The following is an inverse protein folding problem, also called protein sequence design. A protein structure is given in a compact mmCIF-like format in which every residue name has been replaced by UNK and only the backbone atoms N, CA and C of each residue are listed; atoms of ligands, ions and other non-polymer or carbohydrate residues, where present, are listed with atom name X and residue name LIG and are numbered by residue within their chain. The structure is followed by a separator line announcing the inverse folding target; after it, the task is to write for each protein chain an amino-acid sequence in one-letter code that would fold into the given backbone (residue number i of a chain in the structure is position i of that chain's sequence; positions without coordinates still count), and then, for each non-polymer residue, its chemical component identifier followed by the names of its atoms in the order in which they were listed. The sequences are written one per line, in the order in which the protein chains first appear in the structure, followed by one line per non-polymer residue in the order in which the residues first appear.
data_IF_310203915595
#
_entry.id   IF_310203915595
#
_cell.length_a   1.000
_cell.length_b   1.000
_cell.length_c   1.000
_cell.angle_alpha   90.00
_cell.angle_beta   90.00
_cell.angle_gamma   90.00
#
_symmetry.space_group_name_H-M   'P 1'
#
loop_
_entity.id
_entity.type
_entity.pdbx_description
1 polymer ?
#
# COMPACT_ATOMS: atom_id res chain seq x y z
N UNK A 1 -19.55 -23.54 -18.17
CA UNK A 1 -19.60 -24.24 -16.53
C UNK A 1 -20.21 -25.51 -16.69
N UNK A 2 -19.59 -26.33 -17.01
CA UNK A 2 -19.96 -27.81 -16.58
C UNK A 2 -18.89 -28.67 -16.23
N UNK A 3 -17.60 -28.44 -16.44
CA UNK A 3 -16.38 -29.64 -16.67
C UNK A 3 -15.25 -29.81 -15.83
N UNK A 4 -15.48 -29.28 -14.62
CA UNK A 4 -14.92 -29.73 -13.94
C UNK A 4 -15.48 -30.86 -12.89
N UNK A 5 -15.03 -31.43 -12.87
CA UNK A 5 -15.88 -32.78 -11.36
C UNK A 5 -14.58 -32.74 -10.51
N UNK A 6 -14.99 -32.34 -9.37
CA UNK A 6 -14.19 -32.33 -7.86
C UNK A 6 -15.19 -33.01 -6.28
N UNK A 7 -14.76 -34.05 -5.74
CA UNK A 7 -15.16 -34.62 -4.67
C UNK A 7 -14.42 -33.76 -3.25
N UNK A 8 -13.87 -32.48 -3.47
CA UNK A 8 -13.16 -31.76 -2.53
C UNK A 8 -12.93 -30.33 -3.22
N UNK A 9 -12.88 -29.36 -2.35
CA UNK A 9 -12.62 -27.55 -2.61
C UNK A 9 -11.48 -27.30 -3.24
N UNK A 10 -10.58 -28.40 -2.74
CA UNK A 10 -9.00 -28.03 -2.79
C UNK A 10 -8.26 -28.87 -4.35
N UNK A 11 -9.20 -29.58 -5.01
CA UNK A 11 -8.73 -30.48 -6.34
C UNK A 11 -10.06 -30.63 -7.30
N UNK A 12 -9.73 -29.71 -8.21
CA UNK A 12 -10.14 -30.09 -9.31
C UNK A 12 -9.89 -30.38 -10.67
N UNK A 13 -10.35 -31.38 -11.06
CA UNK A 13 -9.79 -32.58 -12.02
C UNK A 13 -10.87 -32.20 -13.43
N UNK A 14 -10.08 -31.89 -14.20
CA UNK A 14 -10.53 -31.76 -16.10
C UNK A 14 -10.18 -33.41 -16.45
N UNK A 15 -11.45 -34.30 -17.19
CA UNK A 15 -10.84 -35.39 -17.67
C UNK A 15 -10.50 -34.55 -19.42
N UNK A 16 -9.59 -35.78 -20.15
CA UNK A 16 -8.96 -35.69 -21.26
C UNK A 16 -10.25 -35.83 -21.98
N UNK A 17 -11.17 -36.43 -22.08
CA UNK A 17 -12.44 -36.41 -22.51
C UNK A 17 -13.49 -35.66 -22.39
N UNK A 18 -13.56 -34.88 -21.46
CA UNK A 18 -13.83 -33.26 -21.83
C UNK A 18 -13.38 -32.19 -22.11
N UNK A 19 -12.00 -32.60 -21.93
CA UNK A 19 -11.24 -31.62 -22.46
C UNK A 19 -11.37 -31.26 -24.12
N UNK A 20 -10.83 -32.39 -24.57
CA UNK A 20 -11.31 -33.20 -25.87
C UNK A 20 -12.69 -32.69 -26.90
N UNK A 21 -13.91 -32.70 -26.09
CA UNK A 21 -15.04 -32.27 -26.51
C UNK A 21 -15.51 -30.46 -26.24
N UNK A 22 -14.16 -29.85 -26.04
CA UNK A 22 -14.45 -28.53 -26.21
C UNK A 22 -14.32 -27.62 -27.51
N UNK A 23 -15.46 -27.23 -27.99
CA UNK A 23 -15.65 -26.22 -29.14
C UNK A 23 -14.72 -25.17 -29.08
N UNK A 24 -13.57 -25.37 -29.97
CA UNK A 24 -12.35 -23.90 -30.07
C UNK A 24 -12.82 -22.78 -31.29
N UNK A 25 -13.13 -21.90 -31.69
CA UNK A 25 -12.71 -21.37 -32.78
C UNK A 25 -11.28 -21.83 -33.22
N UNK A 26 -11.61 -22.08 -34.46
CA UNK A 26 -10.09 -22.19 -35.54
C UNK A 26 -10.34 -22.19 -36.34
N UNK A 27 -9.70 -20.40 -36.72
CA UNK A 27 -9.57 -19.72 -38.14
C UNK A 27 -8.24 -19.77 -38.27
N UNK A 28 -8.16 -19.63 -39.97
CA UNK A 28 -6.96 -19.86 -40.78
C UNK A 28 -5.97 -19.23 -40.19
N UNK A 29 -4.73 -20.24 -40.64
CA UNK A 29 -3.33 -19.93 -39.91
C UNK A 29 -2.82 -18.81 -40.08
N UNK A 30 -3.26 -17.39 -40.94
CA UNK A 30 -2.81 -16.31 -41.29
C UNK A 30 -3.40 -15.28 -39.90
N UNK A 31 -4.79 -16.01 -39.84
CA UNK A 31 -5.41 -14.93 -38.79
C UNK A 31 -4.95 -15.46 -37.52
N UNK A 32 -4.81 -16.47 -37.26
CA UNK A 32 -3.74 -17.03 -35.75
C UNK A 32 -2.63 -16.53 -35.67
N UNK A 33 -1.93 -16.09 -36.91
CA UNK A 33 -0.72 -15.00 -36.60
C UNK A 33 -1.14 -13.45 -36.39
N UNK A 34 -1.62 -13.49 -36.94
CA UNK A 34 -2.28 -11.68 -36.35
C UNK A 34 -3.03 -11.82 -35.41
N UNK A 35 -3.62 -12.58 -34.76
CA UNK A 35 -3.92 -12.41 -33.38
C UNK A 35 -2.99 -12.02 -32.42
N UNK A 36 -2.17 -13.16 -32.47
CA UNK A 36 -0.98 -13.40 -31.97
C UNK A 36 -0.07 -12.53 -32.00
N UNK A 37 0.31 -11.32 -32.76
CA UNK A 37 0.91 -10.56 -33.24
C UNK A 37 0.32 -9.10 -32.40
N UNK A 38 -0.85 -9.16 -32.65
CA UNK A 38 -1.47 -8.31 -31.53
C UNK A 38 -1.94 -8.37 -30.27
N UNK A 39 -1.69 -9.99 -29.31
CA UNK A 39 -1.41 -10.22 -28.52
C UNK A 39 0.08 -9.84 -28.06
N UNK A 40 0.61 -9.99 -28.67
CA UNK A 40 2.09 -10.32 -28.08
C UNK A 40 2.23 -8.45 -27.90
N UNK A 41 1.83 -7.60 -28.94
CA UNK A 41 2.47 -6.09 -28.88
C UNK A 41 1.13 -5.58 -27.37
N UNK A 42 0.28 -6.25 -26.66
CA UNK A 42 0.59 -5.80 -25.35
C UNK A 42 1.25 -6.35 -24.54
N UNK A 43 1.21 -7.74 -24.44
CA UNK A 43 2.52 -8.24 -23.71
C UNK A 43 3.72 -7.30 -23.58
N UNK A 44 4.35 -7.11 -24.64
CA UNK A 44 5.58 -6.26 -24.26
C UNK A 44 5.49 -4.85 -23.79
N UNK A 45 3.94 -4.13 -24.56
CA UNK A 45 3.99 -2.47 -23.66
C UNK A 45 3.38 -3.17 -22.08
N UNK A 46 2.85 -4.47 -21.48
CA UNK A 46 2.70 -4.66 -20.20
C UNK A 46 4.08 -4.98 -19.46
N UNK A 47 5.10 -5.05 -20.25
CA UNK A 47 6.84 -5.83 -19.81
C UNK A 47 7.06 -4.58 -19.88
N UNK A 48 7.14 -3.80 -20.46
CA UNK A 48 8.04 -2.42 -20.68
C UNK A 48 7.48 -1.30 -19.35
N UNK A 49 5.67 -1.36 -19.12
CA UNK A 49 5.57 -0.49 -17.85
C UNK A 49 5.89 -1.04 -16.43
N UNK A 50 5.95 -2.31 -16.20
CA UNK A 50 6.25 -2.97 -15.39
C UNK A 50 7.79 -3.47 -14.88
N UNK A 51 8.70 -2.76 -16.36
CA UNK A 51 9.77 -2.84 -15.84
C UNK A 51 10.13 -0.73 -15.54
N UNK A 52 9.50 -0.21 -15.98
CA UNK A 52 9.14 1.30 -15.85
C UNK A 52 9.10 1.80 -13.97
N UNK A 53 7.63 0.95 -13.56
CA UNK A 53 7.88 0.79 -12.11
C UNK A 53 8.58 0.09 -11.59
N UNK A 54 8.99 -0.71 -11.34
CA UNK A 54 10.61 -1.61 -10.62
C UNK A 54 11.72 -0.25 -10.70
N UNK A 55 12.22 0.34 -11.97
CA UNK A 55 13.12 1.46 -11.83
C UNK A 55 12.72 2.54 -10.87
N UNK A 56 11.20 3.23 -10.92
CA UNK A 56 11.02 4.13 -10.24
C UNK A 56 10.93 3.73 -8.86
N UNK A 57 10.29 2.66 -7.90
CA UNK A 57 10.54 1.71 -7.07
C UNK A 57 12.30 1.72 -6.39
N UNK A 58 13.07 1.54 -7.66
CA UNK A 58 14.26 1.79 -6.81
C UNK A 58 14.54 3.10 -6.79
N UNK A 59 14.58 3.88 -7.55
CA UNK A 59 14.64 5.50 -7.59
C UNK A 59 14.13 6.23 -6.62
N UNK A 60 12.74 5.86 -6.06
CA UNK A 60 11.80 6.23 -4.87
C UNK A 60 13.03 5.75 -3.56
N UNK A 61 13.28 4.17 -3.09
CA UNK A 61 14.35 3.91 -2.62
C UNK A 61 15.53 4.34 -1.90
N UNK A 62 16.60 4.98 -3.59
CA UNK A 62 17.53 5.70 -3.19
C UNK A 62 17.17 6.99 -2.65
N UNK A 63 16.06 7.33 -3.20
CA UNK A 63 15.96 8.99 -2.83
C UNK A 63 15.25 9.11 -1.23
N UNK A 64 14.44 8.23 -0.99
CA UNK A 64 14.31 7.56 0.43
C UNK A 64 15.76 8.01 1.30
N UNK A 65 16.37 6.73 0.95
CA UNK A 65 17.89 6.42 1.90
C UNK A 65 18.76 7.78 1.92
N UNK A 66 18.86 8.63 0.61
CA UNK A 66 19.70 9.86 0.74
C UNK A 66 19.27 10.59 0.92
N UNK A 67 17.48 11.37 1.42
CA UNK A 67 17.03 12.40 2.15
C UNK A 67 16.88 12.48 3.46
N UNK A 68 17.29 11.31 3.98
CA UNK A 68 17.22 10.97 5.70
C UNK A 68 18.27 10.49 6.12
N UNK A 69 19.90 11.25 5.85
CA UNK A 69 20.60 10.70 6.28
C UNK A 69 21.08 10.54 7.56
N UNK A 70 20.89 11.24 8.23
CA UNK A 70 21.00 10.71 9.75
C UNK A 70 20.15 9.68 10.28
N UNK A 71 19.46 8.90 9.68
CA UNK A 71 19.32 7.91 10.37
C UNK A 71 20.50 6.79 10.78
N UNK A 72 20.91 7.06 10.43
CA UNK A 72 22.36 6.16 10.82
C UNK A 72 22.94 6.57 11.67
N UNK A 73 23.23 6.19 12.91
CA UNK A 73 23.20 6.91 14.42
C UNK A 73 24.78 7.27 14.03
N UNK A 74 25.87 6.08 13.53
CA UNK A 74 27.56 6.90 13.05
C UNK A 74 27.47 8.25 12.12
N UNK A 75 25.93 9.01 12.03
CA UNK A 75 26.03 9.94 10.62
C UNK A 75 26.15 11.36 11.48
N UNK A 76 27.22 12.11 11.21
CA UNK A 76 26.89 13.41 11.87
C UNK A 76 25.65 14.00 11.15
N UNK A 77 24.66 14.21 12.07
CA UNK A 77 23.64 15.42 11.67
C UNK A 77 24.39 16.96 10.95
N UNK A 78 23.27 17.46 10.14
CA UNK A 78 24.28 18.75 9.48
C UNK A 78 23.80 19.94 10.44
N UNK A 79 24.19 21.04 10.75
CA UNK A 79 24.35 21.92 11.72
C UNK A 79 22.50 22.39 11.55
N UNK A 80 21.53 22.46 10.61
CA UNK A 80 20.52 22.63 10.13
C UNK A 80 19.28 21.80 10.56
N UNK A 81 20.06 20.45 11.23
CA UNK A 81 19.25 19.35 11.52
C UNK A 81 19.13 19.05 12.81
N UNK A 82 17.96 18.88 13.67
CA UNK A 82 17.89 18.29 14.78
C UNK A 82 17.99 17.01 14.81
N UNK A 83 18.67 16.30 16.12
CA UNK A 83 18.58 14.92 16.32
C UNK A 83 17.88 15.02 18.08
N UNK A 84 16.66 14.71 17.61
CA UNK A 84 16.23 14.52 19.44
C UNK A 84 15.00 13.11 19.41
N UNK A 85 14.48 12.38 20.64
CA UNK A 85 13.75 11.73 20.82
C UNK A 85 12.26 11.46 20.49
N UNK A 86 11.68 10.71 20.08
CA UNK A 86 10.07 10.92 19.05
C UNK A 86 9.59 12.04 20.06
N UNK A 87 9.70 11.68 21.17
CA UNK A 87 8.68 11.99 22.80
C UNK A 87 8.74 13.08 22.54
N UNK A 88 9.95 13.96 22.28
CA UNK A 88 10.23 15.44 22.22
C UNK A 88 9.68 16.49 21.35
N UNK A 89 9.04 15.32 20.32
CA UNK A 89 8.48 15.91 18.80
C UNK A 89 6.52 15.58 18.56
N UNK A 90 6.92 14.16 19.56
CA UNK A 90 5.53 13.29 19.25
C UNK A 90 4.68 12.87 20.37
N UNK A 91 3.96 13.48 21.04
CA UNK A 91 2.87 13.69 22.52
C UNK A 91 2.45 12.22 22.56
N UNK A 92 2.11 11.73 23.84
CA UNK A 92 1.66 10.50 24.06
C UNK A 92 0.72 9.73 22.82
N UNK A 93 0.96 8.62 22.74
CA UNK A 93 0.56 7.96 21.84
C UNK A 93 -0.91 7.74 22.27
N UNK A 94 -2.69 8.07 21.12
CA UNK A 94 -4.19 7.84 21.39
C UNK A 94 -4.19 5.72 21.12
N UNK A 95 -4.45 5.21 21.37
CA UNK A 95 -5.55 4.04 21.23
C UNK A 95 -6.67 4.30 20.27
N UNK A 96 -7.04 3.37 19.42
CA UNK A 96 -8.21 3.55 18.70
C UNK A 96 -9.41 2.42 20.00
N UNK A 97 -10.19 2.50 18.80
CA UNK A 97 -11.15 1.55 19.54
C UNK A 97 -10.74 0.41 20.25
N UNK A 98 -11.51 -0.54 21.16
CA UNK A 98 -11.62 -2.08 20.99
C UNK A 98 -13.20 -2.57 20.94
N UNK A 99 -13.97 -2.17 20.18
CA UNK A 99 -15.30 -2.13 20.47
C UNK A 99 -15.20 -3.25 19.44
N UNK A 100 -16.32 -4.72 19.50
CA UNK A 100 -16.50 -5.46 18.09
C UNK A 100 -16.76 -5.15 16.70
N UNK A 101 -16.01 -4.73 15.96
CA UNK A 101 -16.56 -4.92 14.72
C UNK A 101 -17.79 -5.34 13.52
N UNK A 102 -18.31 -4.91 13.10
CA UNK A 102 -19.54 -5.68 12.08
C UNK A 102 -19.49 -5.32 10.70
N UNK A 103 -20.12 -5.93 9.73
CA UNK A 103 -19.88 -5.60 8.34
C UNK A 103 -20.90 -4.50 8.17
N UNK A 104 -22.25 -4.24 8.92
CA UNK A 104 -23.02 -3.18 8.50
C UNK A 104 -22.85 -1.85 8.50
N UNK A 105 -22.82 -1.30 7.54
CA UNK A 105 -22.44 0.13 6.52
C UNK A 105 -22.88 1.29 7.27
N UNK A 106 -24.07 0.91 8.66
CA UNK A 106 -25.08 1.43 9.16
C UNK A 106 -23.85 1.91 10.48
N UNK A 107 -23.39 1.64 11.08
CA UNK A 107 -22.07 2.51 11.90
C UNK A 107 -21.12 2.64 11.45
N UNK A 108 -20.09 3.46 12.33
CA UNK A 108 -19.08 4.47 11.76
C UNK A 108 -17.95 3.23 11.29
N UNK A 109 -17.45 3.87 10.32
CA UNK A 109 -16.44 3.28 9.65
C UNK A 109 -14.64 3.09 10.37
N UNK A 110 -14.72 2.01 10.47
CA UNK A 110 -13.10 1.84 11.13
C UNK A 110 -11.71 1.22 10.31
N UNK A 111 -10.59 1.77 10.71
CA UNK A 111 -9.65 1.59 10.18
C UNK A 111 -9.08 0.33 11.17
N UNK A 112 -8.42 -1.04 10.55
CA UNK A 112 -8.00 -2.06 10.78
C UNK A 112 -6.32 -1.81 10.69
N UNK A 113 -5.46 -2.98 11.29
CA UNK A 113 -4.23 -3.22 10.69
C UNK A 113 -3.93 -3.62 9.58
N UNK A 114 -4.56 -4.25 8.55
CA UNK A 114 -5.07 -4.36 7.29
C UNK A 114 -5.30 -3.24 6.49
N UNK A 115 -5.90 -2.23 6.79
CA UNK A 115 -6.53 -1.05 6.19
C UNK A 115 -4.77 -0.09 6.39
N UNK A 116 -4.14 0.15 7.00
CA UNK A 116 -2.80 0.63 7.12
C UNK A 116 -1.64 0.06 5.88
N UNK A 117 -1.55 1.01 5.07
CA UNK A 117 -0.65 0.48 3.59
C UNK A 117 0.59 1.45 3.21
N UNK A 118 1.87 1.33 2.87
CA UNK A 118 2.71 1.89 2.32
C UNK A 118 2.41 3.33 2.56
N UNK A 119 2.54 4.07 3.44
CA UNK A 119 2.25 5.59 3.87
C UNK A 119 0.92 6.25 3.38
N UNK A 120 -0.51 5.19 3.45
CA UNK A 120 -1.79 5.46 2.90
C UNK A 120 -2.42 4.59 3.37
N UNK A 121 -3.95 4.64 3.99
CA UNK A 121 -5.19 4.01 4.07
C UNK A 121 -5.50 3.43 3.41
N UNK A 122 -6.04 2.47 3.42
CA UNK A 122 -6.72 1.25 2.25
C UNK A 122 -8.19 1.55 2.84
N UNK A 123 -9.14 2.06 2.44
CA UNK A 123 -10.64 1.98 2.57
C UNK A 123 -11.43 1.26 1.60
N UNK A 124 -10.71 0.32 0.91
CA UNK A 124 -11.59 -0.72 0.21
C UNK A 124 -12.21 -1.89 0.96
N UNK A 125 -11.72 -2.60 2.07
CA UNK A 125 -12.38 -3.66 3.14
C UNK A 125 -12.46 -2.73 4.31
N UNK A 126 -13.35 -2.46 4.91
CA UNK A 126 -13.95 -1.59 6.22
C UNK A 126 -14.82 -2.68 6.97
N UNK A 127 -14.39 -2.37 8.47
CA UNK A 127 -15.98 -3.35 9.21
C UNK A 127 -16.31 -1.71 9.98
N UNK A 128 -17.07 -1.77 10.42
CA UNK A 128 -17.71 -0.85 11.53
C UNK A 128 -18.44 -0.98 12.66
N UNK A 129 -18.41 0.25 13.74
CA UNK A 129 -18.61 0.05 14.75
C UNK A 129 -20.04 0.39 14.90
N UNK A 130 -20.80 -0.72 15.65
CA UNK A 130 -22.32 -0.05 15.77
C UNK A 130 -22.38 0.69 16.73
N UNK A 131 -21.50 0.93 17.99
CA UNK A 131 -21.89 1.64 18.85
C UNK A 131 -21.75 3.26 18.88
N UNK A 132 -21.97 4.12 19.23
CA UNK A 132 -21.12 5.76 19.88
C UNK A 132 -19.66 5.69 20.05
N UNK A 133 -18.95 6.35 18.99
CA UNK A 133 -17.05 6.70 19.54
C UNK A 133 -17.20 7.74 19.92
N UNK A 134 -16.26 8.05 20.74
CA UNK A 134 -15.96 9.40 21.89
C UNK A 134 -15.30 9.93 20.89
N UNK A 135 -16.09 11.50 20.82
CA UNK A 135 -15.84 12.47 19.38
C UNK A 135 -13.95 12.56 19.09
N UNK A 136 -13.36 12.62 20.28
CA UNK A 136 -11.46 12.73 19.93
C UNK A 136 -11.16 11.41 19.45
N UNK A 137 -11.83 10.34 19.33
CA UNK A 137 -11.21 8.82 18.90
C UNK A 137 -12.18 9.10 16.90
N UNK A 138 -12.70 9.77 16.39
CA UNK A 138 -12.37 10.53 15.03
C UNK A 138 -11.42 10.66 14.09
N UNK A 139 -11.16 10.32 13.44
CA UNK A 139 -9.70 10.55 11.98
C UNK A 139 -10.13 12.42 11.48
N UNK A 140 -8.93 13.22 11.91
CA UNK A 140 -8.54 14.17 11.14
C UNK A 140 -8.14 14.30 9.81
N UNK A 141 -8.00 15.36 8.96
CA UNK A 141 -6.51 15.21 8.43
C UNK A 141 -5.37 15.58 8.85
N UNK A 142 -4.43 14.83 8.16
CA UNK A 142 -3.25 14.86 8.92
C UNK A 142 -2.62 14.13 9.96
N UNK A 143 -3.83 13.20 10.80
CA UNK A 143 -3.65 12.19 11.80
C UNK A 143 -2.52 10.49 11.24
N UNK A 144 -1.83 10.53 12.07
CA UNK A 144 -0.62 9.70 11.53
C UNK A 144 -1.12 8.58 12.43
N UNK A 145 -1.79 7.39 11.59
CA UNK A 145 -1.81 5.88 12.05
C UNK A 145 -0.53 5.30 12.06
N UNK A 146 -0.19 4.37 13.12
CA UNK A 146 0.99 3.28 13.33
C UNK A 146 0.37 2.08 13.69
N UNK A 147 0.81 1.00 13.25
CA UNK A 147 0.44 -0.26 13.34
C UNK A 147 1.08 -0.96 13.96
N UNK A 148 0.45 -1.08 15.11
CA UNK A 148 1.10 -1.51 16.63
C UNK A 148 1.46 -3.43 17.10
N UNK A 149 0.56 -3.96 16.18
CA UNK A 149 0.00 -4.96 16.35
C UNK A 149 -0.13 -5.51 15.02
N UNK A 150 0.80 -6.39 14.51
CA UNK A 150 0.98 -6.93 13.57
C UNK A 150 1.43 -8.24 12.93
N UNK A 151 1.50 -8.99 12.03
CA UNK A 151 3.01 -10.06 11.52
C UNK A 151 4.32 -9.06 12.01
N UNK A 152 5.45 -9.62 11.71
CA UNK A 152 6.71 -9.08 11.57
C UNK A 152 7.16 -8.45 10.47
N UNK A 153 6.05 -8.37 9.34
CA UNK A 153 6.76 -7.85 8.55
C UNK A 153 5.64 -6.97 8.30
N UNK A 154 4.53 -6.83 8.97
CA UNK A 154 3.08 -5.45 8.37
C UNK A 154 3.29 -4.43 10.01
N UNK A 155 3.99 -5.29 10.81
CA UNK A 155 4.26 -3.97 12.33
C UNK A 155 4.95 -2.96 11.98
N UNK A 156 4.49 -2.16 12.57
CA UNK A 156 5.26 -0.79 12.13
C UNK A 156 4.78 0.17 11.14
N UNK A 157 3.78 -0.30 10.10
CA UNK A 157 3.42 0.12 9.06
C UNK A 157 2.45 1.23 9.28
N UNK A 158 3.07 2.43 8.60
CA UNK A 158 2.08 3.59 9.10
C UNK A 158 1.57 4.06 7.98
N UNK A 159 0.37 5.04 8.32
CA UNK A 159 -0.35 6.01 7.34
C UNK A 159 -0.74 7.14 7.70
N UNK A 160 -1.04 8.11 6.70
CA UNK A 160 -1.54 9.39 7.05
C UNK A 160 -2.67 9.58 6.81
N UNK A 161 -3.96 10.06 7.45
CA UNK A 161 -5.03 10.15 7.09
C UNK A 161 -5.54 11.43 6.41
N UNK A 162 -6.34 11.18 5.20
CA UNK A 162 -6.04 12.47 3.91
C UNK A 162 -7.58 12.67 3.94
N UNK A 163 -8.59 12.89 5.21
CA UNK A 163 -10.12 12.99 4.69
C UNK A 163 -10.73 11.87 3.98
N UNK A 164 -9.99 10.29 3.48
CA UNK A 164 -10.38 9.65 2.84
C UNK A 164 -11.91 8.91 2.83
N UNK A 165 -12.80 9.25 3.58
CA UNK A 165 -13.87 9.35 4.29
C UNK A 165 -14.37 10.86 5.42
N UNK A 166 -16.10 10.91 5.00
CA UNK A 166 -15.93 11.94 5.88
C UNK A 166 -16.10 12.02 7.00
N UNK A 167 -16.19 10.60 7.67
CA UNK A 167 -16.23 9.93 9.01
C UNK A 167 -15.90 8.54 9.12
N UNK A 168 -14.91 8.64 10.13
CA UNK A 168 -13.67 7.35 10.30
C UNK A 168 -13.27 7.18 11.36
N UNK A 169 -13.13 6.25 12.15
CA UNK A 169 -12.37 5.62 13.58
C UNK A 169 -11.07 4.91 13.10
N UNK A 170 -10.48 4.08 14.07
CA UNK A 170 -9.47 3.59 13.93
C UNK A 170 -9.29 2.71 14.96
N UNK A 171 -9.19 1.19 15.25
CA UNK A 171 -9.07 0.40 15.94
C UNK A 171 -8.17 -0.06 17.10
N UNK A 172 -7.68 -0.30 18.10
CA UNK A 172 -6.95 -0.55 18.64
C UNK A 172 -5.53 -1.06 18.33
N UNK A 173 -5.47 -1.84 17.06
CA UNK A 173 -4.06 -2.54 17.09
C UNK A 173 -3.41 -1.33 16.36
N UNK A 174 -3.90 -0.23 16.19
CA UNK A 174 -3.66 1.18 15.72
C UNK A 174 -3.21 2.06 16.65
N UNK A 175 -2.31 2.82 16.55
CA UNK A 175 -2.14 4.29 17.73
C UNK A 175 -1.71 5.37 16.76
N UNK A 176 -2.41 6.40 17.05
CA UNK A 176 -2.28 7.64 16.59
C UNK A 176 -1.15 8.69 17.29
N UNK A 177 0.34 8.79 16.51
CA UNK A 177 0.79 9.72 16.44
C UNK A 177 1.00 10.91 15.88
N UNK A 178 0.35 11.99 16.36
CA UNK A 178 0.40 13.18 15.95
C UNK A 178 1.66 14.24 16.49
N UNK A 179 2.61 14.54 15.48
CA UNK A 179 3.54 15.31 15.58
C UNK A 179 3.29 16.98 16.07
N UNK A 180 3.95 18.00 16.79
CA UNK A 180 4.15 19.04 17.24
C UNK A 180 4.23 19.86 15.68
N UNK A 181 3.31 20.03 14.92
CA UNK A 181 3.08 20.75 13.77
C UNK A 181 4.17 21.55 13.28
N UNK A 182 4.43 22.34 14.54
CA UNK A 182 5.63 23.36 14.24
C UNK A 182 7.38 23.03 14.38
N UNK A 183 7.29 21.96 14.42
CA UNK A 183 8.71 21.44 14.19
C UNK A 183 8.70 20.15 13.48
N UNK A 184 7.35 19.30 12.94
CA UNK A 184 7.61 17.89 12.59
C UNK A 184 6.55 17.63 11.93
N UNK A 185 6.59 17.98 10.41
CA UNK A 185 5.45 17.46 9.78
C UNK A 185 5.31 16.41 9.82
N UNK A 186 3.62 16.19 9.87
CA UNK A 186 2.66 14.37 9.63
C UNK A 186 3.43 13.52 8.86
N UNK A 187 3.70 14.60 7.37
CA UNK A 187 3.91 13.39 6.70
C UNK A 187 5.51 13.20 6.35
N UNK A 188 6.67 14.14 6.86
CA UNK A 188 7.74 13.60 7.06
C UNK A 188 7.90 12.28 7.90
N UNK A 189 7.24 13.26 9.32
CA UNK A 189 6.89 11.89 10.26
C UNK A 189 6.36 10.33 9.54
N UNK A 190 5.33 10.25 8.25
CA UNK A 190 5.33 8.95 8.15
C UNK A 190 6.55 8.68 7.42
N UNK A 191 6.99 9.08 6.42
CA UNK A 191 7.94 8.78 5.61
C UNK A 191 8.81 8.29 6.91
N UNK A 192 9.90 8.70 8.01
CA UNK A 192 10.58 8.63 8.84
C UNK A 192 10.31 7.01 9.50
N UNK A 193 9.04 6.81 9.97
CA UNK A 193 8.47 5.65 10.09
C UNK A 193 8.41 4.57 9.34
N UNK A 194 8.21 5.11 7.95
CA UNK A 194 8.28 3.65 6.78
C UNK A 194 9.99 3.76 6.17
N UNK A 195 10.95 4.95 6.78
CA UNK A 195 12.61 4.74 5.97
C UNK A 195 12.62 2.99 6.77
N UNK A 196 13.35 1.64 5.56
CA UNK A 196 13.89 0.73 6.07
C UNK A 196 14.47 0.50 7.16
N UNK A 197 15.76 1.34 7.52
CA UNK A 197 16.55 1.04 8.81
C UNK A 197 15.94 1.54 9.96
N UNK A 198 14.41 2.38 10.04
CA UNK A 198 13.29 2.92 11.32
C UNK A 198 12.77 1.69 11.42
N UNK A 199 12.05 0.65 10.30
CA UNK A 199 11.11 -0.36 10.18
C UNK A 199 12.28 -1.07 10.76
N UNK A 200 13.77 -1.38 10.40
CA UNK A 200 14.43 -2.21 11.16
C UNK A 200 14.68 -2.36 12.76
N UNK A 201 14.60 -1.13 13.29
CA UNK A 201 14.52 -0.53 14.58
C UNK A 201 13.78 -0.75 15.24
N UNK A 202 11.89 -0.32 14.58
CA UNK A 202 10.87 -0.75 15.51
C UNK A 202 10.41 -2.30 15.49
N UNK A 203 11.22 -3.14 14.42
CA UNK A 203 11.01 -4.73 14.86
C UNK A 203 11.82 -4.96 16.01
N UNK A 204 13.03 -4.78 16.16
CA UNK A 204 14.18 -4.88 17.16
C UNK A 204 13.71 -4.65 18.59
N UNK A 205 12.69 -2.97 19.02
CA UNK A 205 11.94 -2.85 20.12
C UNK A 205 10.99 -3.62 20.56
N UNK A 206 10.20 -4.43 19.40
CA UNK A 206 9.04 -4.91 19.43
C UNK A 206 9.01 -6.28 20.31
N UNK A 207 7.76 -6.81 20.52
CA UNK A 207 7.46 -8.41 21.53
C UNK A 207 6.93 -9.20 20.90
N UNK A 208 7.22 -9.87 20.85
CA UNK A 208 7.05 -11.49 20.14
C UNK A 208 5.66 -11.99 20.67
N UNK A 209 5.07 -12.37 20.68
CA UNK A 209 3.70 -13.35 21.01
C UNK A 209 3.25 -14.18 20.06
N UNK A 210 2.58 -15.23 20.43
CA UNK A 210 2.36 -16.65 19.80
C UNK A 210 2.28 -16.48 17.92
N UNK A 211 1.62 -15.45 17.63
CA UNK A 211 1.42 -14.90 16.24
C UNK A 211 1.31 -13.75 15.78
N UNK A 212 1.69 -12.81 16.69
CA UNK A 212 1.78 -11.32 16.73
C UNK A 212 2.89 -10.71 17.23
N UNK A 213 3.37 -9.30 16.37
CA UNK A 213 4.09 -8.67 17.18
C UNK A 213 3.85 -7.55 17.56
N UNK A 214 4.22 -6.91 18.69
CA UNK A 214 3.65 -5.94 19.44
C UNK A 214 5.01 -5.02 19.79
N UNK A 215 4.42 -3.52 19.17
CA UNK A 215 5.30 -2.49 19.56
C UNK A 215 4.41 -1.73 20.14
N UNK A 216 5.43 -1.68 21.89
CA UNK A 216 5.23 -0.20 22.81
C UNK A 216 5.08 1.12 22.06
N UNK A 217 4.24 1.29 22.32
CA UNK A 217 4.12 3.19 21.72
C UNK A 217 5.24 4.06 22.37
N UNK A 218 5.24 3.95 23.74
CA UNK A 218 6.13 4.55 24.94
C UNK A 218 7.99 3.94 24.14
N UNK A 219 8.20 3.05 24.30
CA UNK A 219 9.05 2.61 23.59
C UNK A 219 9.77 3.25 22.35
N UNK A 220 8.44 3.07 21.15
CA UNK A 220 8.86 3.70 20.36
C UNK A 220 9.04 4.98 19.90
N UNK A 221 8.51 5.76 20.65
CA UNK A 221 9.10 7.35 21.17
C UNK A 221 9.99 7.54 21.89
N UNK A 222 10.90 7.08 22.27
CA UNK A 222 12.49 6.90 23.31
C UNK A 222 13.40 6.61 21.83
N UNK A 223 12.93 5.70 20.51
CA UNK A 223 13.86 6.06 19.58
C UNK A 223 14.09 7.66 19.06
N UNK A 224 14.99 7.85 18.67
CA UNK A 224 15.90 9.10 17.61
C UNK A 224 15.25 9.41 16.81
N UNK A 225 14.98 10.33 16.26
CA UNK A 225 14.43 10.89 15.04
C UNK A 225 15.41 12.00 14.38
N UNK A 226 15.98 12.10 13.32
CA UNK A 226 16.68 13.27 12.53
C UNK A 226 15.82 14.42 11.40
N UNK A 227 15.43 15.34 12.14
CA UNK A 227 14.73 16.19 10.99
C UNK A 227 15.47 17.34 10.39
N UNK A 228 15.07 17.79 9.12
CA UNK A 228 15.45 19.28 9.36
C UNK A 228 14.59 20.46 10.04
N UNK A 229 15.45 21.28 10.59
CA UNK A 229 14.83 22.42 11.72
C UNK A 229 13.79 23.41 10.93
N UNK A 230 14.05 23.37 9.41
CA UNK A 230 13.01 24.13 8.33
C UNK A 230 12.24 23.39 7.76
N UNK A 231 10.88 23.76 8.22
CA UNK A 231 9.82 23.21 7.71
C UNK A 231 9.47 22.88 5.89
N UNK A 232 10.23 24.24 5.50
CA UNK A 232 10.51 24.27 4.05
C UNK A 232 11.24 22.85 3.51
N UNK A 233 12.44 22.77 4.38
CA UNK A 233 13.28 21.33 3.94
C UNK A 233 12.59 20.63 3.93
N UNK A 234 11.82 19.76 5.26
CA UNK A 234 11.35 18.42 5.62
C UNK A 234 9.66 18.81 4.56
N UNK A 235 9.09 19.76 3.94
CA UNK A 235 8.09 19.88 2.67
C UNK A 235 8.88 19.39 1.28
N UNK A 236 10.20 19.85 1.21
CA UNK A 236 10.86 19.41 -0.12
C UNK A 236 11.21 18.50 -0.12
N UNK A 237 11.91 17.29 1.21
CA UNK A 237 12.03 15.93 1.07
C UNK A 237 10.86 15.08 1.12
N UNK A 238 9.28 15.42 1.58
CA UNK A 238 8.02 14.81 1.17
C UNK A 238 7.32 14.67 -0.44
N UNK A 239 7.69 16.06 -0.70
CA UNK A 239 7.19 16.45 -1.98
C UNK A 239 8.05 15.65 -3.36
N UNK A 240 9.51 15.65 -2.59
CA UNK A 240 10.20 15.02 -3.96
C UNK A 240 9.89 13.35 -3.83
N UNK A 241 9.46 12.56 -2.43
CA UNK A 241 9.29 11.18 -2.31
C UNK A 241 7.90 10.85 -3.53
N UNK A 242 6.79 11.73 -3.00
CA UNK A 242 5.48 11.98 -3.26
C UNK A 242 4.89 11.82 -5.04
N UNK A 243 6.17 12.95 -5.31
CA UNK A 243 6.39 13.17 -6.77
C UNK A 243 6.99 11.62 -7.47
N UNK A 244 7.20 10.74 -6.94
CA UNK A 244 7.35 8.87 -7.36
C UNK A 244 6.37 8.40 -7.66
N UNK A 245 6.09 8.51 -5.94
CA UNK A 245 4.76 7.45 -5.63
C UNK A 245 3.25 8.20 -6.41
N UNK A 246 3.27 9.70 -6.84
CA UNK A 246 2.52 9.92 -8.10
C UNK A 246 2.85 9.15 -9.22
N UNK A 247 4.16 8.99 -10.01
CA UNK A 247 4.29 8.04 -11.01
C UNK A 247 4.33 7.06 -11.15
N UNK A 248 4.67 6.04 -10.22
CA UNK A 248 4.32 4.40 -10.09
C UNK A 248 2.56 4.59 -9.99
N UNK A 249 1.62 5.01 -9.07
CA UNK A 249 0.34 4.99 -9.89
C UNK A 249 -0.08 5.29 -10.59
N UNK A 250 0.18 6.11 -11.96
CA UNK A 250 0.27 6.72 -13.31
C UNK A 250 0.13 5.37 -13.68
N UNK A 251 1.40 4.46 -13.88
CA UNK A 251 1.99 3.77 -14.29
C UNK A 251 1.44 2.36 -13.94
N UNK A 252 0.87 2.38 -12.73
CA UNK A 252 -0.33 0.62 -12.31
C UNK A 252 -1.85 1.46 -13.05
N UNK A 253 -2.48 2.14 -12.72
CA UNK A 253 -3.21 2.88 -13.62
C UNK A 253 -3.42 2.37 -14.98
N UNK A 254 -2.32 2.86 -15.69
CA UNK A 254 -2.34 2.12 -16.90
C UNK A 254 -1.84 1.00 -17.21
N UNK A 255 -1.68 0.20 -16.52
CA UNK A 255 -0.86 -1.12 -16.81
C UNK A 255 -2.38 -1.80 -16.37
N UNK A 256 -3.31 -1.60 -15.40
CA UNK A 256 -4.82 -2.20 -15.10
C UNK A 256 -5.64 -1.70 -16.36
N UNK A 257 -5.68 -0.24 -17.35
CA UNK A 257 -6.36 -0.55 -18.28
C UNK A 257 -5.79 -1.21 -19.49
N UNK A 258 -4.41 -0.97 -19.48
CA UNK A 258 -3.81 -2.31 -20.59
C UNK A 258 -4.09 -3.91 -20.57
N UNK A 259 -4.03 -4.11 -19.70
CA UNK A 259 -4.70 -5.32 -19.28
C UNK A 259 -6.00 -5.62 -19.48
N UNK A 260 -7.49 -4.80 -19.51
CA UNK A 260 -8.49 -4.64 -19.58
C UNK A 260 -8.78 -4.49 -20.93
N UNK A 261 -7.61 -3.93 -21.75
CA UNK A 261 -7.92 -3.81 -23.06
C UNK A 261 -7.69 -4.93 -23.78
N UNK A 262 -6.23 -5.28 -23.36
CA UNK A 262 -5.94 -6.60 -24.10
C UNK A 262 -6.87 -8.10 -23.51
N UNK A 263 -7.21 -8.03 -22.68
CA UNK A 263 -8.71 -9.22 -22.40
C UNK A 263 -9.79 -8.79 -23.28
N UNK A 264 -10.32 -7.63 -23.37
CA UNK A 264 -11.50 -7.42 -24.29
C UNK A 264 -11.40 -7.91 -25.76
N UNK A 265 -10.17 -7.69 -26.12
CA UNK A 265 -9.60 -7.89 -27.55
C UNK A 265 -9.60 -9.21 -27.81
N UNK A 266 -9.04 -10.14 -27.10
CA UNK A 266 -8.60 -11.66 -26.67
C UNK A 266 -9.74 -12.20 -27.34
N UNK A 267 -10.59 -11.72 -26.01
CA UNK A 267 -12.51 -11.84 -26.17
C UNK A 267 -12.89 -12.10 -27.40
N UNK A 268 -12.80 -10.95 -28.03
CA UNK A 268 -13.78 -10.22 -29.04
C UNK A 268 -12.88 -10.93 -29.99
N UNK A 269 -11.26 -11.03 -30.68
CA UNK A 269 -10.94 -11.95 -31.56
C UNK A 269 -10.93 -13.27 -31.56
N UNK A 270 -10.87 -13.57 -30.61
CA UNK A 270 -11.23 -15.44 -30.46
C UNK A 270 -13.11 -15.54 -30.50
N UNK A 271 -13.78 -14.75 -30.12
CA UNK A 271 -15.12 -15.30 -30.44
C UNK A 271 -15.46 -14.77 -31.85
N UNK A 272 -14.41 -14.22 -32.51
CA UNK A 272 -14.89 -13.87 -34.09
C UNK A 272 -15.92 -12.18 -34.30
N UNK A 273 -16.54 -11.91 -33.12
CA UNK A 273 -16.57 -10.70 -33.31
C UNK A 273 -15.99 -9.24 -33.93
N UNK A 274 -14.59 -9.62 -33.80
CA UNK A 274 -13.45 -8.53 -34.35
C UNK A 274 -12.90 -9.47 -35.38
N UNK A 275 -11.89 -8.83 -36.17
CA UNK A 275 -11.72 -9.33 -37.38
C UNK A 275 -10.53 -8.39 -37.20
N UNK A 276 -9.12 -8.72 -37.45
CA UNK A 276 -7.71 -8.12 -37.37
C UNK A 276 -7.90 -7.91 -39.07
N UNK A 277 -8.05 -6.62 -39.31
CA UNK A 277 -7.66 -5.90 -40.73
C UNK A 277 -6.72 -5.69 -41.15
N UNK A 278 -6.32 -6.31 -42.59
CA UNK A 278 -4.85 -5.92 -43.04
C UNK A 278 -4.49 -4.43 -42.40
N UNK A 279 -3.08 -3.76 -41.54
CA UNK A 279 -3.17 -2.81 -41.77
C UNK A 279 -2.07 -2.70 -43.19
N UNK A 280 -2.43 -1.81 -43.86
CA UNK A 280 -1.23 -2.26 -45.45
C UNK A 280 0.24 -1.01 -44.82
#
# INVERSE_FOLDING_TARGET
MAMAQGTSESMVKISGVALGGLLIPFPPLAMQHRIMAAINAFAESEEAIEASIAKLRIARLGAHLSSMPGVNESAAVSDSWSRVRLKEVVPPAEYGISEALVNDPTGVPVLRMNNVQDGRPDVGDLRYCPVSIPSRLYLKNGDVLFNRTNSIDHVGKSAIWRDELRVASFASYLVRLNPNRSRLLPEYLVEWLMHPVIRQRVRAISTVAVQQVNVNPTRLRELEIDFPDDLAEQRQIVSTLAAFDGRIKRELDELAKLRKLKQGLTDDLLSGKVRVRDVA
#
